data_IF_576962187175
#
_entry.id   IF_576962187175
#
_cell.length_a   1.000
_cell.length_b   1.000
_cell.length_c   1.000
_cell.angle_alpha   90.00
_cell.angle_beta   90.00
_cell.angle_gamma   90.00
#
_symmetry.space_group_name_H-M   'P 1'
#
loop_
_entity.id
_entity.type
_entity.pdbx_description
1 polymer ?
#
# COMPACT_ATOMS: atom_id res chain seq x y z
N UNK A 1 32.52 -12.17 19.03
CA UNK A 1 31.41 -12.02 17.59
C UNK A 1 30.56 -10.83 18.14
N UNK A 2 29.57 -10.79 19.48
CA UNK A 2 28.99 -9.71 19.14
C UNK A 2 28.99 -8.30 18.52
N UNK A 3 30.35 -7.77 18.75
CA UNK A 3 29.87 -6.04 17.89
C UNK A 3 30.19 -6.50 16.13
N UNK A 4 30.26 -8.10 15.99
CA UNK A 4 30.54 -8.35 14.06
C UNK A 4 29.11 -8.59 14.24
N UNK A 5 28.15 -9.43 14.63
CA UNK A 5 26.67 -9.86 14.97
C UNK A 5 25.82 -8.34 14.70
N UNK A 6 26.04 -7.08 15.61
CA UNK A 6 25.56 -5.79 15.87
C UNK A 6 25.91 -5.02 14.56
N UNK A 7 26.74 -5.35 13.89
CA UNK A 7 26.72 -4.66 12.42
C UNK A 7 26.62 -5.11 11.32
N UNK A 8 26.30 -6.65 11.66
CA UNK A 8 25.70 -6.81 10.41
C UNK A 8 24.26 -6.97 10.35
N UNK A 9 23.37 -7.22 11.76
CA UNK A 9 22.23 -6.73 12.10
C UNK A 9 21.49 -5.19 11.75
N UNK A 10 22.90 -4.38 12.26
CA UNK A 10 22.30 -2.90 11.61
C UNK A 10 22.25 -2.49 10.60
N UNK A 11 23.51 -3.02 9.85
CA UNK A 11 23.64 -2.94 8.31
C UNK A 11 22.50 -3.36 6.78
N UNK A 12 22.17 -4.28 7.26
CA UNK A 12 20.75 -6.08 7.09
C UNK A 12 19.73 -4.94 7.34
N UNK A 13 19.27 -4.37 8.47
CA UNK A 13 18.23 -3.90 8.89
C UNK A 13 18.04 -2.52 8.46
N UNK A 14 18.91 -1.75 8.23
CA UNK A 14 19.04 -0.74 7.45
C UNK A 14 18.96 -0.82 6.12
N UNK A 15 19.29 -1.83 5.67
CA UNK A 15 19.04 -1.82 3.94
C UNK A 15 17.64 -2.26 3.50
N UNK A 16 17.45 -2.95 4.38
CA UNK A 16 15.48 -3.49 4.37
C UNK A 16 14.83 -2.32 4.77
N UNK A 17 15.33 -1.58 5.45
CA UNK A 17 14.42 0.19 5.73
C UNK A 17 14.41 1.04 4.90
N UNK A 18 15.63 0.98 4.33
CA UNK A 18 15.42 1.99 2.84
C UNK A 18 14.98 1.03 1.30
N UNK A 19 15.04 0.35 1.61
CA UNK A 19 13.84 -0.41 0.44
C UNK A 19 12.62 -0.08 0.82
N UNK A 20 12.40 -0.06 1.41
CA UNK A 20 10.70 -0.33 2.18
C UNK A 20 10.11 1.73 1.70
N UNK A 21 11.30 2.40 2.12
CA UNK A 21 11.45 3.65 1.86
C UNK A 21 11.03 4.11 0.37
N UNK A 22 11.56 3.36 0.08
CA UNK A 22 11.94 3.50 -1.76
C UNK A 22 10.61 2.80 -2.78
N UNK A 23 10.02 2.03 -1.87
CA UNK A 23 8.48 1.74 -2.38
C UNK A 23 7.39 2.63 -1.78
N UNK A 24 7.56 2.94 -1.18
CA UNK A 24 6.61 4.37 -0.42
C UNK A 24 6.91 5.58 -1.53
N UNK A 25 7.99 5.98 -1.32
CA UNK A 25 8.24 7.00 -2.58
C UNK A 25 7.97 6.56 -3.87
N UNK A 26 7.93 5.53 -4.72
CA UNK A 26 7.88 4.91 -5.59
C UNK A 26 5.69 4.80 -5.87
N UNK A 27 5.38 4.77 -4.61
CA UNK A 27 3.83 4.92 -4.51
C UNK A 27 3.37 6.42 -4.39
N UNK A 28 3.98 6.98 -3.51
CA UNK A 28 3.98 8.88 -3.59
C UNK A 28 3.92 9.22 -4.83
N UNK A 29 5.26 8.68 -5.81
CA UNK A 29 5.22 9.24 -7.04
C UNK A 29 3.79 8.55 -7.90
N UNK A 30 3.30 7.43 -7.70
CA UNK A 30 2.26 7.00 -8.78
C UNK A 30 1.65 7.56 -8.41
N UNK A 31 1.07 8.22 -7.20
CA UNK A 31 -0.12 8.97 -6.71
C UNK A 31 -0.07 10.36 -7.83
N UNK A 32 0.84 11.05 -7.58
CA UNK A 32 1.36 12.07 -8.37
C UNK A 32 1.29 11.80 -10.19
N UNK A 33 1.28 10.79 -10.60
CA UNK A 33 1.45 10.67 -11.72
C UNK A 33 0.19 10.20 -12.46
N UNK A 34 -0.56 9.27 -11.40
CA UNK A 34 -1.40 8.53 -12.14
C UNK A 34 -2.87 9.73 -12.05
N UNK A 35 -3.95 9.45 -13.39
CA UNK A 35 -4.80 10.73 -13.71
C UNK A 35 -5.98 9.92 -13.01
N UNK A 36 -6.32 9.05 -12.46
CA UNK A 36 -7.49 8.62 -12.37
C UNK A 36 -7.20 8.20 -10.58
N UNK A 37 -8.38 8.19 -9.72
CA UNK A 37 -8.71 8.10 -8.97
C UNK A 37 -8.58 6.97 -8.31
N UNK A 38 -9.04 5.62 -8.90
CA UNK A 38 -8.69 3.79 -9.32
C UNK A 38 -7.33 3.80 -9.54
N UNK A 39 -6.87 4.55 -10.31
CA UNK A 39 -5.55 3.90 -10.64
C UNK A 39 -4.26 4.53 -9.62
N UNK A 40 -4.34 5.74 -9.57
CA UNK A 40 -3.93 6.33 -7.77
C UNK A 40 -4.22 5.71 -6.19
N UNK A 41 -5.30 5.14 -6.27
CA UNK A 41 -5.57 3.99 -5.23
C UNK A 41 -5.08 2.99 -5.86
N UNK A 42 -4.97 2.13 -6.30
CA UNK A 42 -3.82 0.85 -6.71
C UNK A 42 -2.87 1.32 -6.44
N UNK A 43 -1.84 2.46 -7.08
CA UNK A 43 -0.54 2.79 -6.43
C UNK A 43 -0.85 3.15 -5.30
N UNK A 44 -0.81 3.54 -4.13
CA UNK A 44 -0.58 3.89 -3.00
C UNK A 44 -1.24 2.07 -2.33
N UNK A 45 -1.86 1.48 -2.88
CA UNK A 45 -2.15 -0.22 -2.08
C UNK A 45 -0.78 -0.66 -2.53
N UNK A 46 -0.26 -1.10 -3.37
CA UNK A 46 0.79 -1.48 -4.09
C UNK A 46 2.23 -1.27 -3.33
N UNK A 47 2.42 0.09 -3.19
CA UNK A 47 3.59 0.65 -1.95
C UNK A 47 3.49 0.60 -0.59
N UNK A 48 2.19 0.85 -0.37
CA UNK A 48 1.80 0.36 1.11
C UNK A 48 1.86 -0.62 1.71
N UNK A 49 1.25 -1.59 0.39
CA UNK A 49 1.49 -3.43 1.57
C UNK A 49 3.02 -3.80 1.54
N UNK A 50 3.73 -3.18 0.45
CA UNK A 50 5.10 -3.90 0.52
C UNK A 50 6.22 -3.41 1.51
N UNK A 51 5.87 -1.73 0.80
CA UNK A 51 6.33 -0.39 2.16
C UNK A 51 6.74 -0.85 3.01
N UNK A 52 5.72 -0.52 3.99
CA UNK A 52 5.45 -1.21 5.41
C UNK A 52 5.36 -2.03 6.07
N UNK A 53 5.68 -2.72 5.15
CA UNK A 53 5.94 -4.18 6.19
C UNK A 53 7.32 -3.99 5.92
N UNK A 54 8.42 -4.31 4.94
CA UNK A 54 9.93 -3.91 4.85
C UNK A 54 10.05 -3.13 6.50
N UNK A 55 9.50 -1.67 5.92
CA UNK A 55 10.09 -1.23 7.02
C UNK A 55 9.54 -1.41 8.32
N UNK A 56 8.64 -2.49 8.51
CA UNK A 56 8.78 -2.74 10.04
C UNK A 56 9.17 -3.87 10.10
N UNK A 57 9.83 -4.65 9.36
CA UNK A 57 11.02 -6.08 9.09
C UNK A 57 12.25 -5.16 9.70
N UNK A 58 12.57 -3.73 8.64
CA UNK A 58 13.73 -3.63 8.97
C UNK A 58 13.89 -3.21 10.27
N UNK A 59 13.13 -2.35 10.49
CA UNK A 59 13.27 -1.84 12.66
C UNK A 59 12.99 -2.89 13.16
N UNK A 60 12.26 -4.00 13.05
CA UNK A 60 12.43 -5.01 13.99
C UNK A 60 13.72 -5.80 13.97
N UNK A 61 14.44 -5.89 13.01
CA UNK A 61 16.20 -6.67 12.88
C UNK A 61 17.04 -5.48 13.41
N UNK A 62 16.65 -4.21 13.65
CA UNK A 62 17.37 -2.70 14.48
C UNK A 62 17.27 -2.87 16.17
N UNK A 63 15.72 -3.63 16.02
CA UNK A 63 15.62 -3.75 17.94
C UNK A 63 16.26 -4.31 18.38
N UNK A 64 16.50 -4.03 19.70
CA UNK A 64 17.45 -4.48 20.90
C UNK A 64 16.79 -5.35 21.38
N UNK A 65 15.79 -4.59 22.07
CA UNK A 65 14.72 -5.66 22.44
C UNK A 65 13.77 -6.21 21.92
N UNK A 66 13.24 -7.50 22.00
CA UNK A 66 12.45 -8.73 21.60
C UNK A 66 10.83 -8.19 21.91
N UNK A 67 10.06 -7.62 22.56
CA UNK A 67 9.42 -7.24 23.00
C UNK A 67 8.82 -5.80 21.75
N UNK A 68 9.69 -5.17 21.54
CA UNK A 68 9.24 -3.82 20.60
C UNK A 68 10.08 -4.49 19.20
N UNK A 69 10.34 -5.92 18.78
CA UNK A 69 10.20 -6.89 17.47
C UNK A 69 9.20 -7.00 16.92
N UNK A 70 8.68 -7.81 18.70
CA UNK A 70 6.99 -8.60 18.48
C UNK A 70 5.88 -7.33 18.52
N UNK A 71 6.22 -6.21 18.51
CA UNK A 71 5.07 -4.96 18.50
C UNK A 71 5.41 -4.83 16.87
N UNK A 72 6.13 -4.84 16.47
CA UNK A 72 6.37 -4.11 15.22
C UNK A 72 6.02 -5.24 14.02
N UNK A 73 5.89 -6.55 14.51
CA UNK A 73 5.74 -7.57 13.93
C UNK A 73 4.09 -7.59 13.20
N UNK A 74 3.38 -7.35 14.79
CA UNK A 74 1.79 -6.74 14.55
C UNK A 74 1.64 -6.13 14.22
N UNK A 75 2.40 -4.96 13.86
CA UNK A 75 2.38 -3.47 13.44
C UNK A 75 2.27 -4.01 11.83
N UNK A 76 3.08 -4.67 11.37
CA UNK A 76 3.12 -5.15 9.64
C UNK A 76 1.63 -5.91 9.04
N UNK A 77 1.42 -7.05 10.51
CA UNK A 77 0.05 -7.78 10.19
C UNK A 77 -0.97 -6.92 9.87
N UNK A 78 -1.41 -5.95 10.85
CA UNK A 78 -2.03 -5.06 11.26
C UNK A 78 -2.15 -4.29 9.56
N UNK A 79 -1.25 -3.87 9.49
CA UNK A 79 -1.20 -2.87 8.53
C UNK A 79 -1.49 -3.72 6.83
N UNK A 80 -1.19 -4.81 6.46
CA UNK A 80 -1.49 -5.86 5.66
C UNK A 80 -2.52 -6.34 5.90
N UNK A 81 -3.31 -6.19 6.33
CA UNK A 81 -4.84 -6.63 6.85
C UNK A 81 -5.36 -5.61 6.51
N UNK A 82 -5.23 -4.24 7.27
CA UNK A 82 -6.08 -3.14 7.15
C UNK A 82 -6.63 -2.58 5.43
N UNK A 83 -4.90 -3.04 4.76
CA UNK A 83 -5.01 -2.19 3.67
C UNK A 83 -6.06 -2.60 2.36
N UNK A 84 -6.72 -3.94 2.63
CA UNK A 84 -7.80 -4.16 1.41
C UNK A 84 -8.80 -3.42 2.26
N UNK A 85 -9.26 -3.42 3.35
CA UNK A 85 -10.20 -2.92 4.03
C UNK A 85 -10.49 -1.69 3.61
N UNK A 86 -9.23 -0.60 3.71
CA UNK A 86 -9.05 0.78 3.53
C UNK A 86 -9.48 0.81 1.52
N UNK A 87 -8.61 0.02 1.30
CA UNK A 87 -8.65 0.50 -0.55
C UNK A 87 -10.21 -0.02 -0.87
N UNK A 88 -11.49 -1.19 -0.02
CA UNK A 88 -12.43 -1.58 -0.68
C UNK A 88 -13.59 -0.14 -0.26
N UNK A 89 -13.25 0.06 0.74
CA UNK A 89 -13.70 1.58 1.30
C UNK A 89 -14.24 2.63 0.27
N UNK A 90 -11.98 2.99 0.54
CA UNK A 90 -12.18 3.79 -0.41
C UNK A 90 -12.87 3.83 -2.30
N UNK A 91 -12.45 2.63 -2.74
CA UNK A 91 -13.32 2.29 -3.99
C UNK A 91 -14.68 2.60 -3.66
N UNK A 92 -15.49 2.02 -2.70
CA UNK A 92 -16.53 2.09 -2.66
C UNK A 92 -17.07 3.49 -2.67
N UNK A 93 -16.61 4.24 -1.65
CA UNK A 93 -17.00 5.35 -1.72
C UNK A 93 -16.60 6.30 -3.03
N UNK A 94 -15.76 6.20 -3.54
CA UNK A 94 -15.31 6.61 -4.75
C UNK A 94 -16.70 6.77 -6.02
N UNK A 95 -16.96 5.04 -5.83
CA UNK A 95 -18.25 4.31 -6.66
C UNK A 95 -19.59 4.80 -6.70
N UNK A 96 -20.12 5.20 -5.22
CA UNK A 96 -20.84 5.86 -4.55
C UNK A 96 -21.52 6.84 -4.83
N UNK A 97 -19.85 8.24 -4.96
CA UNK A 97 -20.08 8.91 -5.09
C UNK A 97 -19.86 9.31 -6.78
N UNK A 98 -20.35 8.53 -7.93
CA UNK A 98 -20.29 8.63 -8.95
C UNK A 98 -19.34 8.65 -9.49
N UNK A 99 -18.13 8.46 -9.68
CA UNK A 99 -16.56 8.33 -10.07
C UNK A 99 -16.66 7.14 -10.96
N UNK A 100 -16.39 7.00 -12.29
CA UNK A 100 -16.71 6.01 -13.30
C UNK A 100 -14.91 5.90 -13.42
N UNK A 101 -14.27 4.94 -13.66
CA UNK A 101 -12.78 4.85 -13.58
C UNK A 101 -12.53 5.21 -15.51
N UNK A 102 -11.15 5.64 -15.72
CA UNK A 102 -10.62 5.68 -16.89
C UNK A 102 -10.50 4.07 -17.13
N UNK A 103 -11.39 3.43 -18.34
CA UNK A 103 -11.54 2.14 -18.47
C UNK A 103 -11.52 2.60 -20.31
N UNK A 104 -10.65 3.28 -20.76
CA UNK A 104 -10.08 3.67 -22.30
C UNK A 104 -11.51 3.89 -22.56
N UNK A 105 -12.04 3.31 -24.07
CA UNK A 105 -13.29 3.60 -24.95
C UNK A 105 -14.10 2.94 -24.50
N UNK A 106 -13.90 2.33 -23.18
CA UNK A 106 -15.30 1.63 -22.28
C UNK A 106 -15.96 2.71 -21.30
N UNK A 107 -16.62 3.13 -21.30
CA UNK A 107 -17.45 4.38 -19.86
C UNK A 107 -18.37 3.34 -19.45
N UNK A 108 -17.73 3.15 -18.21
CA UNK A 108 -19.00 1.97 -16.88
C UNK A 108 -20.35 3.17 -16.73
N UNK A 109 -21.15 1.83 -17.18
CA UNK A 109 -22.61 2.99 -16.90
C UNK A 109 -22.48 2.81 -15.68
N UNK A 110 -22.99 4.45 -15.21
CA UNK A 110 -23.30 5.31 -13.91
C UNK A 110 -24.02 4.33 -12.48
N UNK A 111 -23.57 4.12 -11.83
CA UNK A 111 -24.15 2.56 -10.55
C UNK A 111 -25.69 3.20 -10.70
N UNK A 112 -26.71 2.89 -10.44
CA UNK A 112 -28.43 3.01 -10.88
C UNK A 112 -28.69 4.02 -11.80
N UNK A 113 -28.47 3.69 -13.03
CA UNK A 113 -28.81 4.25 -14.22
C UNK A 113 -29.45 2.93 -14.80
N UNK A 114 -30.98 2.93 -15.09
CA UNK A 114 -31.27 1.94 -15.63
C UNK A 114 -30.81 1.79 -17.17
N UNK A 115 -30.24 0.61 -17.77
CA UNK A 115 -30.14 0.50 -19.12
C UNK A 115 -31.48 0.70 -19.68
N UNK A 116 -31.39 1.44 -20.44
CA UNK A 116 -32.70 1.87 -21.87
C UNK A 116 -32.06 0.71 -22.72
N UNK A 117 -33.25 -0.06 -22.80
CA UNK A 117 -33.59 -1.35 -23.53
C UNK A 117 -33.42 -0.94 -24.72
N UNK A 118 -32.44 -0.71 -25.36
CA UNK A 118 -32.32 -0.29 -26.99
C UNK A 118 -31.13 -0.15 -27.55
N UNK A 119 -29.72 -0.03 -27.11
CA UNK A 119 -28.32 -0.28 -27.70
C UNK A 119 -27.37 -1.18 -27.29
N UNK A 120 -27.54 -2.30 -28.57
CA UNK A 120 -26.67 -2.86 -28.56
C UNK A 120 -25.60 -2.82 -30.08
#
# INVERSE_FOLDING_TARGET
>A
MDAALDLVRSGLGGLIAIAGLLFIAGGTLGILRFPDFYTRLHAQRASDGIGAVLVCVGLAFLARDGEVALRLVLLAVLIAALGPLIAQLSANSAHVGGLAPLSGPYTAPRPGVKREEGET
#
